data_IF_204939865107
#
_entry.id   IF_204939865107
#
_cell.length_a   1.000
_cell.length_b   1.000
_cell.length_c   1.000
_cell.angle_alpha   90.00
_cell.angle_beta   90.00
_cell.angle_gamma   90.00
#
_symmetry.space_group_name_H-M   'P 1'
#
loop_
_entity.id
_entity.type
_entity.pdbx_description
1 polymer ?
#
# COMPACT_ATOMS: atom_id res chain seq x y z
N UNK A 1 24.59 8.25 28.28
CA UNK A 1 23.73 8.89 27.00
C UNK A 1 22.84 8.08 26.62
N UNK A 2 21.49 8.38 27.19
CA UNK A 2 20.32 7.60 27.31
C UNK A 2 19.95 7.62 25.94
N UNK A 3 19.95 6.48 25.34
CA UNK A 3 18.90 6.20 23.76
C UNK A 3 17.74 5.20 24.69
N UNK A 4 17.27 6.06 25.83
CA UNK A 4 15.68 5.35 26.18
C UNK A 4 14.29 6.50 25.84
N UNK A 5 14.18 7.02 24.43
CA UNK A 5 13.29 7.47 24.31
C UNK A 5 12.01 7.05 22.78
N UNK A 6 11.08 6.64 23.34
CA UNK A 6 9.94 6.48 22.42
C UNK A 6 10.43 4.91 21.75
N UNK A 7 10.23 3.73 22.45
CA UNK A 7 9.35 2.86 21.92
C UNK A 7 7.59 2.93 22.39
N UNK A 8 6.87 4.15 21.08
CA UNK A 8 5.03 3.73 21.04
C UNK A 8 5.27 2.01 21.17
N UNK A 9 3.98 1.88 21.93
CA UNK A 9 4.01 0.05 21.94
C UNK A 9 3.46 -0.14 20.44
N UNK A 10 4.49 -0.23 19.87
CA UNK A 10 4.03 -1.13 18.63
C UNK A 10 3.43 -2.24 18.28
N UNK A 11 2.42 -2.71 17.57
CA UNK A 11 1.45 -3.54 17.61
C UNK A 11 2.31 -4.96 17.27
N UNK A 12 2.39 -5.72 18.15
CA UNK A 12 3.22 -7.20 17.61
C UNK A 12 3.31 -7.31 16.44
N UNK A 13 4.42 -8.32 15.79
CA UNK A 13 4.98 -8.22 14.42
C UNK A 13 3.56 -9.07 13.94
N UNK A 14 3.59 -10.04 14.24
CA UNK A 14 2.59 -10.70 13.79
C UNK A 14 0.78 -10.63 13.84
N UNK A 15 0.48 -9.15 14.73
CA UNK A 15 -0.65 -8.39 14.62
C UNK A 15 -0.58 -7.43 13.57
N UNK A 16 0.63 -6.90 13.22
CA UNK A 16 0.97 -5.77 12.21
C UNK A 16 0.34 -6.92 10.60
N UNK A 17 1.34 -7.83 10.78
CA UNK A 17 1.08 -8.51 9.49
C UNK A 17 -0.26 -8.41 9.17
N UNK A 18 -0.77 -9.53 10.10
CA UNK A 18 -2.34 -9.82 10.07
C UNK A 18 -3.10 -8.83 9.54
N UNK A 19 -2.83 -7.56 10.03
CA UNK A 19 -3.56 -6.32 9.89
C UNK A 19 -3.83 -5.61 8.62
N UNK A 20 -2.19 -5.86 8.18
CA UNK A 20 -1.64 -5.60 6.07
C UNK A 20 -2.27 -6.67 5.50
N UNK A 21 -2.33 -8.10 5.84
CA UNK A 21 -2.80 -9.05 5.09
C UNK A 21 -4.21 -8.87 4.52
N UNK A 22 -4.86 -8.14 5.89
CA UNK A 22 -6.10 -8.27 5.47
C UNK A 22 -6.57 -7.37 5.03
N UNK A 23 -6.21 -5.67 4.21
CA UNK A 23 -6.25 -5.20 3.56
C UNK A 23 -5.57 -5.19 1.90
N UNK A 24 -4.59 -5.90 1.82
CA UNK A 24 -3.95 -6.20 0.41
C UNK A 24 -4.95 -7.33 0.03
N UNK A 25 -5.52 -8.11 0.48
CA UNK A 25 -6.08 -9.42 0.12
C UNK A 25 -7.74 -8.41 -0.28
N UNK A 26 -8.27 -7.71 0.30
CA UNK A 26 -9.04 -6.76 0.35
C UNK A 26 -8.96 -6.34 -1.69
N UNK A 27 -7.79 -5.10 -1.44
CA UNK A 27 -7.28 -4.79 -2.75
C UNK A 27 -7.07 -5.58 -3.70
N UNK A 28 -5.92 -6.84 -3.37
CA UNK A 28 -6.13 -7.99 -4.98
C UNK A 28 -7.89 -8.41 -5.37
N UNK A 29 -8.30 -8.49 -4.29
CA UNK A 29 -9.46 -9.79 -4.84
C UNK A 29 -10.47 -7.98 -5.45
N UNK A 30 -10.35 -7.12 -5.69
CA UNK A 30 -11.08 -5.91 -6.54
C UNK A 30 -10.90 -6.32 -7.67
N UNK A 31 -12.03 -5.72 -8.50
CA UNK A 31 -12.04 -6.37 -9.82
C UNK A 31 -10.84 -5.65 -10.52
N UNK A 32 -10.20 -4.33 -9.97
CA UNK A 32 -9.23 -3.94 -10.57
C UNK A 32 -7.50 -3.86 -10.33
N UNK A 33 -7.88 -4.65 -9.39
CA UNK A 33 -6.34 -5.35 -8.27
C UNK A 33 -5.96 -5.75 -9.06
N UNK A 34 -5.82 -6.58 -10.36
CA UNK A 34 -4.98 -7.41 -11.26
C UNK A 34 -4.49 -6.20 -12.04
N UNK A 35 -4.71 -5.05 -12.21
CA UNK A 35 -3.60 -4.52 -12.61
C UNK A 35 -2.61 -3.80 -12.13
N UNK A 36 -2.59 -4.11 -10.83
CA UNK A 36 -1.70 -3.18 -9.67
C UNK A 36 -1.05 -4.28 -8.82
N UNK A 37 -1.07 -5.54 -9.78
CA UNK A 37 -0.49 -7.03 -8.96
C UNK A 37 0.70 -7.14 -9.37
N UNK A 38 1.37 -6.72 -10.52
CA UNK A 38 2.83 -6.70 -10.81
C UNK A 38 3.53 -5.32 -10.91
N UNK A 39 4.92 -5.47 -11.04
CA UNK A 39 5.39 -4.43 -11.63
C UNK A 39 5.34 -4.30 -12.82
N UNK A 40 5.42 -2.65 -13.22
CA UNK A 40 5.65 -2.28 -14.53
C UNK A 40 6.81 -2.73 -15.62
N UNK A 41 6.53 -3.17 -16.64
CA UNK A 41 7.72 -3.48 -17.60
C UNK A 41 7.68 -2.35 -18.55
N UNK A 42 8.25 -1.40 -18.98
CA UNK A 42 7.72 -0.59 -19.50
C UNK A 42 8.52 -0.67 -20.79
N UNK A 43 9.10 -2.05 -21.36
CA UNK A 43 9.53 -2.66 -22.47
C UNK A 43 8.52 -3.34 -23.03
N UNK A 44 8.09 -4.08 -22.66
CA UNK A 44 6.67 -4.90 -22.77
C UNK A 44 5.66 -4.13 -22.64
N UNK A 45 5.28 -3.15 -22.43
CA UNK A 45 4.05 -2.19 -22.76
C UNK A 45 4.63 -0.80 -23.72
N UNK A 46 5.90 -0.55 -23.93
CA UNK A 46 6.05 0.34 -25.39
C UNK A 46 6.46 1.31 -24.45
N UNK A 47 6.48 1.43 -23.47
CA UNK A 47 6.32 2.73 -22.62
C UNK A 47 7.77 3.39 -21.82
N UNK A 48 8.69 4.00 -23.19
CA UNK A 48 10.12 3.62 -22.57
C UNK A 48 10.69 4.65 -21.28
N UNK A 49 9.92 5.70 -21.68
CA UNK A 49 9.88 6.86 -20.61
C UNK A 49 9.41 6.42 -18.98
N UNK A 50 8.91 5.48 -18.40
CA UNK A 50 8.24 5.26 -17.36
C UNK A 50 8.89 5.23 -16.26
N UNK A 51 10.61 4.78 -16.35
CA UNK A 51 11.50 5.16 -15.04
C UNK A 51 11.88 6.55 -14.80
N UNK A 52 11.82 7.78 -16.46
CA UNK A 52 12.25 8.62 -16.21
C UNK A 52 11.13 9.78 -15.28
N UNK A 53 9.80 9.29 -15.23
CA UNK A 53 8.68 10.16 -14.39
C UNK A 53 8.56 9.43 -13.51
N UNK A 54 8.52 7.95 -12.97
CA UNK A 54 7.95 7.02 -11.55
C UNK A 54 9.59 6.79 -11.22
N UNK A 55 10.12 7.51 -10.16
CA UNK A 55 11.12 7.66 -9.33
C UNK A 55 11.02 6.16 -8.89
N UNK A 56 9.88 5.92 -7.49
CA UNK A 56 9.99 4.72 -7.16
C UNK A 56 8.77 3.99 -7.17
N UNK A 57 9.31 2.46 -8.52
CA UNK A 57 7.83 2.24 -8.71
C UNK A 57 7.50 1.06 -8.00
N UNK A 58 6.28 0.80 -7.34
CA UNK A 58 5.49 0.01 -6.39
C UNK A 58 4.25 -0.92 -6.47
N UNK A 59 3.98 -1.93 -6.50
CA UNK A 59 3.22 -2.75 -7.14
C UNK A 59 2.27 -3.72 -5.63
N UNK A 60 1.24 -4.76 -5.99
CA UNK A 60 0.98 -5.17 -4.78
C UNK A 60 1.44 -6.33 -4.91
N UNK A 61 2.08 -7.24 -5.35
CA UNK A 61 3.31 -7.94 -4.98
C UNK A 61 4.34 -7.64 -3.99
N UNK A 62 5.28 -6.55 -4.77
CA UNK A 62 5.82 -6.11 -4.30
C UNK A 62 5.41 -5.91 -2.61
N UNK A 63 4.51 -5.46 -2.31
CA UNK A 63 3.81 -5.12 -0.82
C UNK A 63 3.79 -6.44 -0.42
N UNK A 64 2.97 -7.46 -1.05
CA UNK A 64 2.97 -8.85 -0.69
C UNK A 64 4.39 -9.47 0.22
N UNK A 65 5.13 -9.57 -0.88
CA UNK A 65 6.56 -9.75 0.27
C UNK A 65 7.40 -8.87 0.88
N UNK A 66 7.03 -7.67 1.42
CA UNK A 66 7.28 -6.91 2.49
C UNK A 66 6.59 -7.09 3.28
N UNK A 67 5.45 -7.46 3.40
CA UNK A 67 4.52 -8.00 4.45
C UNK A 67 4.65 -9.46 4.74
N UNK A 68 4.74 -10.35 4.33
CA UNK A 68 5.35 -11.60 4.72
C UNK A 68 6.47 -12.01 5.05
N UNK A 69 7.97 -11.44 4.46
CA UNK A 69 9.32 -11.43 5.19
C UNK A 69 9.22 -10.39 6.51
N UNK A 70 8.52 -9.69 6.90
CA UNK A 70 8.50 -8.96 8.28
C UNK A 70 8.96 -7.72 8.03
N UNK A 71 9.62 -7.14 6.77
CA UNK A 71 10.32 -6.10 6.67
C UNK A 71 9.27 -4.41 6.13
N UNK A 72 8.09 -4.69 6.85
CA UNK A 72 7.39 -3.71 7.19
C UNK A 72 6.83 -3.28 8.91
N UNK A 73 7.64 -2.25 9.40
CA UNK A 73 7.79 -1.91 10.63
C UNK A 73 6.62 -1.00 10.95
N UNK A 74 5.53 -0.64 10.45
CA UNK A 74 4.44 -0.28 11.29
C UNK A 74 3.60 0.16 10.29
N UNK A 75 2.05 0.62 10.52
CA UNK A 75 1.24 0.37 9.72
C UNK A 75 1.25 2.00 8.71
N UNK A 76 2.46 3.07 8.83
CA UNK A 76 2.76 4.03 8.21
C UNK A 76 3.48 3.50 6.87
N UNK A 77 4.41 2.93 7.20
CA UNK A 77 4.86 2.57 6.32
C UNK A 77 4.28 1.20 5.23
N UNK A 78 3.06 0.85 5.44
CA UNK A 78 2.38 -0.16 4.88
C UNK A 78 0.98 0.78 4.18
N UNK A 79 1.01 1.97 4.47
CA UNK A 79 -0.08 2.85 4.03
C UNK A 79 0.84 3.56 2.99
N UNK A 80 2.29 4.17 2.81
CA UNK A 80 2.83 5.01 2.13
C UNK A 80 3.28 3.88 0.96
N UNK A 81 3.34 2.48 0.70
CA UNK A 81 3.37 1.73 -0.31
C UNK A 81 2.21 1.37 -1.11
N UNK A 82 0.93 1.33 -0.16
CA UNK A 82 -0.26 1.51 -0.83
C UNK A 82 -0.50 2.60 -1.79
N UNK A 83 -0.17 3.61 -0.77
CA UNK A 83 -0.61 4.80 -1.90
C UNK A 83 0.06 5.46 -3.08
N UNK A 84 1.52 4.76 -2.72
CA UNK A 84 2.57 4.87 -3.69
C UNK A 84 2.19 4.35 -5.17
N UNK A 85 1.17 3.15 -4.68
CA UNK A 85 1.27 2.33 -6.03
C UNK A 85 0.17 2.74 -7.05
N UNK A 86 -0.66 3.28 -6.50
CA UNK A 86 -2.09 4.45 -7.48
C UNK A 86 -1.50 5.43 -7.11
N UNK A 87 -0.87 6.02 -6.66
CA UNK A 87 0.19 7.54 -6.91
C UNK A 87 0.72 7.84 -7.85
N UNK A 88 1.60 6.56 -8.20
CA UNK A 88 2.20 6.83 -9.50
C UNK A 88 1.64 5.92 -10.73
N UNK A 89 0.43 5.84 -10.36
CA UNK A 89 -0.30 4.86 -11.82
C UNK A 89 -0.64 6.63 -11.94
N UNK A 90 -1.39 7.14 -11.29
CA UNK A 90 -2.22 8.07 -11.28
C UNK A 90 -1.47 9.53 -12.35
N UNK A 91 0.24 9.50 -11.51
CA UNK A 91 1.08 10.44 -12.16
C UNK A 91 1.59 10.00 -13.80
N UNK A 92 1.57 8.81 -14.09
CA UNK A 92 2.19 8.47 -15.46
C UNK A 92 0.94 8.00 -16.07
N UNK A 93 -0.14 7.98 -15.72
CA UNK A 93 -1.16 7.88 -17.09
C UNK A 93 -2.29 8.91 -16.80
N UNK A 94 -2.86 9.52 -18.06
CA UNK A 94 -3.73 10.77 -17.90
C UNK A 94 -4.70 10.61 -17.31
N UNK A 95 -5.22 12.14 -16.77
CA UNK A 95 -6.25 11.96 -15.69
C UNK A 95 -7.69 11.55 -16.94
N UNK A 96 -8.36 10.89 -16.60
CA UNK A 96 -9.35 10.53 -17.07
C UNK A 96 -9.44 9.10 -17.96
N UNK A 97 -8.41 8.63 -17.99
CA UNK A 97 -7.57 7.54 -18.86
C UNK A 97 -7.96 6.25 -17.71
N UNK A 98 -8.27 4.69 -18.90
CA UNK A 98 -8.82 3.91 -18.05
C UNK A 98 -8.03 3.43 -16.57
N UNK A 99 -6.62 3.77 -16.45
CA UNK A 99 -5.85 2.87 -15.34
C UNK A 99 -5.92 4.40 -14.52
N UNK A 100 -5.72 5.47 -15.10
CA UNK A 100 -6.33 6.19 -13.91
C UNK A 100 -7.20 6.26 -13.24
N UNK A 101 -8.16 6.13 -13.73
CA UNK A 101 -9.55 6.26 -13.17
C UNK A 101 -9.60 4.75 -11.79
N UNK A 102 -9.37 3.01 -12.42
CA UNK A 102 -8.16 2.27 -11.81
C UNK A 102 -8.23 2.46 -9.94
N UNK A 103 -6.81 3.20 -10.78
CA UNK A 103 -6.21 3.66 -9.42
C UNK A 103 -6.66 4.84 -8.38
N UNK A 104 -7.69 5.82 -8.79
CA UNK A 104 -8.73 6.24 -8.31
C UNK A 104 -9.04 5.85 -7.47
N UNK A 105 -10.17 4.52 -7.62
CA UNK A 105 -11.10 3.73 -7.13
C UNK A 105 -10.54 2.81 -5.89
N UNK A 106 -9.34 2.14 -6.72
CA UNK A 106 -8.49 1.03 -5.80
C UNK A 106 -8.23 2.05 -4.53
N UNK A 107 -7.71 3.43 -4.71
CA UNK A 107 -7.04 4.25 -3.74
C UNK A 107 -8.12 4.98 -2.74
N UNK A 108 -9.48 5.21 -3.55
CA UNK A 108 -10.38 5.27 -2.66
C UNK A 108 -11.06 4.16 -1.31
N UNK A 109 -11.03 2.94 -2.11
CA UNK A 109 -11.14 1.63 -1.60
C UNK A 109 -10.27 1.32 0.18
N UNK A 110 -8.55 1.81 -0.52
CA UNK A 110 -7.75 1.62 0.31
C UNK A 110 -7.82 2.54 1.51
N UNK A 111 -8.14 3.72 1.10
CA UNK A 111 -8.30 4.91 2.39
C UNK A 111 -9.70 4.36 3.06
N UNK A 112 -10.48 3.86 2.48
CA UNK A 112 -11.60 3.56 3.37
C UNK A 112 -11.81 2.91 4.33
N UNK A 113 -10.53 1.36 3.69
CA UNK A 113 -10.34 0.05 4.46
C UNK A 113 -9.49 0.38 5.72
N UNK A 114 -8.62 1.09 5.23
CA UNK A 114 -7.39 1.61 6.30
C UNK A 114 -7.74 2.58 7.41
N UNK A 115 -8.73 3.53 6.84
CA UNK A 115 -9.41 4.04 8.30
C UNK A 115 -10.00 3.53 9.27
N UNK A 116 -11.06 2.50 8.77
CA UNK A 116 -11.53 1.77 9.26
C UNK A 116 -10.91 0.49 10.29
N UNK A 117 -9.78 0.27 9.97
CA UNK A 117 -8.77 -0.34 10.81
C UNK A 117 -7.69 0.84 11.34
N UNK A 118 -7.42 1.94 11.39
CA UNK A 118 -7.21 2.87 12.44
C UNK A 118 -8.15 3.37 13.36
N UNK A 119 -9.43 3.07 12.98
CA UNK A 119 -10.66 3.56 14.04
C UNK A 119 -10.49 2.21 14.88
N UNK A 120 -10.47 1.07 14.41
CA UNK A 120 -10.41 -0.13 15.29
C UNK A 120 -9.18 -0.39 16.19
N UNK A 121 -8.27 -0.03 15.81
CA UNK A 121 -6.53 0.10 16.60
C UNK A 121 -7.39 1.15 18.03
N UNK A 122 -7.80 2.00 18.00
CA UNK A 122 -8.01 3.09 18.52
C UNK A 122 -9.20 2.63 19.73
N UNK A 123 -9.96 1.97 19.52
CA UNK A 123 -11.22 1.40 20.52
C UNK A 123 -10.54 -0.19 21.53
N UNK A 124 -9.33 -0.60 20.47
CA UNK A 124 -8.45 -1.53 21.36
C UNK A 124 -7.98 -0.93 22.57
N UNK A 125 -7.21 0.02 22.03
CA UNK A 125 -6.08 0.39 22.74
C UNK A 125 -6.93 1.50 24.43
N UNK A 126 -8.12 1.74 24.09
CA UNK A 126 -9.01 2.41 24.81
C UNK A 126 -9.82 1.09 26.04
N UNK A 127 -9.32 -0.02 25.66
CA UNK A 127 -9.61 -1.37 26.15
C UNK A 127 -8.96 -1.93 27.11
N UNK A 128 -7.46 -1.56 26.64
CA UNK A 128 -6.41 -2.45 27.69
C UNK A 128 -6.02 -1.53 28.56
#
# INVERSE_FOLDING_TARGET
HTASLNRVAQSPPAKLKLKCQGILKGLQRHVHGWVFYQTVDPVQLGIPDYFEIIKKPMDLSTIQKRVESGSINDLEEFEADCRLTFDNAMTYNQDGSAVHKMAQDLKAKFVEDFEKLLMSEKVEKEKE
#
